data_IF_990372594278
#
_entry.id   IF_990372594278
#
_cell.length_a   1.000
_cell.length_b   1.000
_cell.length_c   1.000
_cell.angle_alpha   90.00
_cell.angle_beta   90.00
_cell.angle_gamma   90.00
#
_symmetry.space_group_name_H-M   'P 1'
#
loop_
_entity.id
_entity.type
_entity.pdbx_description
1 polymer ?
#
# COMPACT_ATOMS: atom_id res chain seq x y z
N UNK A 1 -7.27 0.47 -23.61
CA UNK A 1 -6.84 0.17 -22.26
C UNK A 1 -7.06 0.74 -20.86
N UNK A 2 -8.15 -0.49 -19.72
CA UNK A 2 -8.59 0.85 -18.97
C UNK A 2 -8.35 -0.22 -17.79
N UNK A 3 -7.13 -1.30 -17.78
CA UNK A 3 -6.64 -2.23 -16.59
C UNK A 3 -5.24 -2.03 -16.79
N UNK A 4 -4.63 -1.38 -15.66
CA UNK A 4 -3.27 -1.50 -15.07
C UNK A 4 -2.63 -2.43 -14.30
N UNK A 5 -2.00 -3.30 -14.07
CA UNK A 5 -0.85 -3.91 -13.17
C UNK A 5 -0.04 -2.79 -12.63
N UNK A 6 0.36 -2.51 -11.13
CA UNK A 6 1.20 -1.67 -10.98
C UNK A 6 2.04 -2.57 -9.61
N UNK A 7 3.22 -2.12 -9.97
CA UNK A 7 3.89 -2.61 -8.70
C UNK A 7 5.00 -1.43 -7.99
N UNK A 8 4.94 -1.60 -7.01
CA UNK A 8 4.98 -0.37 -6.02
C UNK A 8 6.11 -1.07 -5.04
N UNK A 9 7.55 -0.63 -4.68
CA UNK A 9 8.46 -1.20 -3.82
C UNK A 9 8.38 0.18 -2.62
N UNK A 10 8.47 -1.39 -1.45
CA UNK A 10 8.15 -0.27 -0.58
C UNK A 10 8.98 0.77 -0.06
N UNK A 11 8.68 1.98 0.87
CA UNK A 11 9.41 3.25 0.64
C UNK A 11 10.80 3.06 1.98
N UNK A 12 11.42 3.73 2.22
CA UNK A 12 12.64 3.63 2.72
C UNK A 12 12.34 4.30 4.65
N UNK A 13 13.02 3.71 5.51
CA UNK A 13 12.70 4.17 6.99
C UNK A 13 11.34 3.99 6.60
N UNK A 14 10.34 2.80 6.31
CA UNK A 14 9.39 2.23 6.46
C UNK A 14 9.22 0.76 7.08
N UNK A 15 8.45 0.29 7.77
CA UNK A 15 8.43 -1.31 7.81
C UNK A 15 8.06 -2.32 6.72
N UNK A 16 8.00 -0.96 5.70
CA UNK A 16 7.81 -0.98 4.55
C UNK A 16 9.14 -1.65 3.45
N UNK A 17 10.16 -1.00 3.71
CA UNK A 17 11.49 -1.31 3.06
C UNK A 17 11.93 -2.19 2.40
N UNK A 18 11.63 -2.08 1.08
CA UNK A 18 12.68 -3.35 0.32
C UNK A 18 11.27 -4.16 -0.51
N UNK A 19 10.06 -4.32 0.38
CA UNK A 19 8.97 -5.47 0.63
C UNK A 19 8.28 -4.90 -1.24
N UNK A 20 7.50 -5.53 -2.06
CA UNK A 20 6.88 -5.52 -2.78
C UNK A 20 5.50 -5.38 -3.07
N UNK A 21 4.47 -4.62 -3.31
CA UNK A 21 3.36 -4.77 -3.52
C UNK A 21 2.60 -4.28 -4.66
N UNK A 22 1.59 -5.12 -5.02
CA UNK A 22 0.64 -5.34 -6.05
C UNK A 22 -0.18 -4.90 -6.40
N UNK A 23 -1.19 -4.15 -7.18
CA UNK A 23 -2.26 -3.51 -7.51
C UNK A 23 -2.67 -3.47 -8.50
N UNK A 24 -3.69 -4.02 -9.06
CA UNK A 24 -4.81 -3.65 -10.24
C UNK A 24 -5.70 -2.28 -10.12
N UNK A 25 -5.69 -1.68 -10.74
CA UNK A 25 -6.36 0.11 -11.38
C UNK A 25 -6.92 -0.17 -12.24
N UNK A 26 -8.24 -0.17 -12.47
CA UNK A 26 -9.22 -0.48 -13.64
C UNK A 26 -9.88 0.85 -14.01
N UNK A 27 -10.00 1.54 -14.68
CA UNK A 27 -10.40 2.64 -15.34
C UNK A 27 -11.64 2.67 -16.17
N UNK A 28 -12.73 2.66 -14.98
CA UNK A 28 -14.22 2.08 -15.03
C UNK A 28 -14.51 3.45 -16.47
N UNK A 29 -15.95 2.80 -16.97
CA UNK A 29 -16.55 3.46 -18.24
C UNK A 29 -17.03 5.40 -17.80
N UNK A 30 -16.98 5.14 -15.93
CA UNK A 30 -17.66 6.75 -15.17
C UNK A 30 -16.14 7.29 -15.48
N UNK A 31 -14.78 7.04 -15.41
CA UNK A 31 -13.59 7.40 -15.48
C UNK A 31 -13.75 8.56 -16.12
N UNK A 32 -13.31 9.80 -16.09
CA UNK A 32 -12.69 10.37 -14.58
C UNK A 32 -13.65 11.34 -13.54
N UNK A 33 -14.93 11.07 -14.36
CA UNK A 33 -16.09 11.31 -13.38
C UNK A 33 -16.34 10.97 -11.97
N UNK A 34 -16.01 9.40 -11.50
CA UNK A 34 -15.85 8.74 -10.22
C UNK A 34 -14.00 8.21 -10.99
N UNK A 35 -13.92 8.20 -9.59
CA UNK A 35 -12.30 7.59 -8.72
C UNK A 35 -12.27 6.72 -9.75
N UNK A 36 -10.95 5.71 -9.91
CA UNK A 36 -10.47 4.48 -10.46
C UNK A 36 -10.75 3.55 -9.32
N UNK A 37 -11.04 2.14 -9.89
CA UNK A 37 -11.37 1.18 -9.03
C UNK A 37 -9.49 0.24 -8.81
N UNK A 38 -9.26 0.53 -7.24
CA UNK A 38 -7.81 -0.17 -7.10
C UNK A 38 -8.32 -1.35 -6.28
N UNK A 39 -7.37 -2.62 -6.70
CA UNK A 39 -7.07 -4.14 -5.74
C UNK A 39 -5.94 -4.23 -5.29
N UNK A 40 -6.06 -4.46 -4.55
CA UNK A 40 -4.62 -4.75 -3.64
C UNK A 40 -4.36 -6.32 -3.71
N UNK A 41 -3.24 -6.89 -3.95
CA UNK A 41 -3.04 -8.35 -4.12
C UNK A 41 -2.07 -8.61 -2.89
N UNK A 42 -2.85 -9.32 -1.63
CA UNK A 42 -1.80 -9.21 -0.41
C UNK A 42 -1.29 -10.48 -0.75
N UNK A 43 -0.02 -10.75 -0.51
CA UNK A 43 0.83 -11.94 -0.52
C UNK A 43 0.86 -12.59 1.05
N UNK A 44 0.40 -12.01 1.92
CA UNK A 44 0.33 -12.40 3.60
C UNK A 44 -1.01 -13.04 3.64
N UNK A 45 -1.39 -14.31 4.74
CA UNK A 45 -2.61 -14.23 5.44
C UNK A 45 -3.07 -12.72 6.30
N UNK A 46 -2.08 -12.42 6.98
CA UNK A 46 -2.28 -11.09 7.98
C UNK A 46 -2.41 -9.69 6.99
N UNK A 47 -3.07 -8.99 7.75
CA UNK A 47 -3.50 -7.67 7.33
C UNK A 47 -2.07 -6.99 7.53
N UNK A 48 -1.34 -6.27 7.01
CA UNK A 48 0.30 -5.40 7.13
C UNK A 48 -0.29 -4.27 7.13
N UNK A 49 -1.24 -3.78 6.61
CA UNK A 49 -2.18 -1.98 6.89
C UNK A 49 -3.21 -1.93 7.33
N UNK A 50 -4.03 -1.09 7.64
CA UNK A 50 -5.07 -0.76 8.50
C UNK A 50 -6.03 -0.42 7.45
N UNK A 51 -5.36 0.24 6.25
CA UNK A 51 -5.82 0.51 5.09
C UNK A 51 -5.76 -0.57 3.32
N UNK A 52 -4.65 -1.26 4.12
CA UNK A 52 -4.73 -2.85 2.82
C UNK A 52 -5.51 -4.08 3.47
N UNK A 53 -6.76 -4.54 2.98
CA UNK A 53 -6.81 -5.72 3.62
C UNK A 53 -6.80 -6.80 2.35
N UNK A 54 -6.95 -7.82 3.38
CA UNK A 54 -6.19 -8.99 2.87
C UNK A 54 -6.97 -9.60 1.28
N UNK A 55 -8.54 -9.23 1.10
CA UNK A 55 -9.60 -9.66 0.25
C UNK A 55 -9.36 -8.38 -0.68
N UNK A 56 -8.17 -7.47 -0.60
CA UNK A 56 -7.69 -6.72 -1.71
C UNK A 56 -8.32 -4.99 -1.68
N UNK A 57 -9.15 -5.03 -0.54
CA UNK A 57 -9.88 -3.80 -0.40
C UNK A 57 -8.65 -2.53 -0.10
N UNK A 58 -8.74 -1.50 -1.11
CA UNK A 58 -7.88 -0.37 -0.42
C UNK A 58 -8.58 0.89 0.57
N UNK A 59 -8.36 1.29 1.43
CA UNK A 59 -8.97 2.84 1.69
C UNK A 59 -8.45 3.65 1.81
N UNK A 60 -8.44 4.37 0.59
CA UNK A 60 -7.86 6.01 0.58
C UNK A 60 -9.25 7.04 0.39
N UNK A 61 -9.10 7.73 0.58
CA UNK A 61 -10.28 9.26 0.56
C UNK A 61 -10.24 9.76 -1.10
N UNK A 62 -9.33 9.32 -1.65
CA UNK A 62 -9.26 9.46 -3.51
C UNK A 62 -9.87 8.55 -3.77
N UNK A 63 -9.61 7.33 -3.41
CA UNK A 63 -10.88 6.32 -4.06
C UNK A 63 -12.20 5.84 -3.28
N UNK A 64 -12.59 7.11 -2.85
CA UNK A 64 -13.97 7.23 -2.62
C UNK A 64 -14.27 5.96 -0.69
N UNK A 65 -13.29 5.53 -0.73
CA UNK A 65 -13.11 3.77 0.15
C UNK A 65 -13.17 4.41 2.08
N UNK A 66 -12.51 5.83 1.64
CA UNK A 66 -12.21 6.15 2.73
C UNK A 66 -13.04 7.98 3.28
N UNK A 67 -12.73 8.07 4.91
CA UNK A 67 -14.30 9.27 4.27
C UNK A 67 -12.36 10.59 4.46
N UNK A 68 -12.67 11.58 3.53
CA UNK A 68 -11.75 12.14 3.22
C UNK A 68 -12.57 13.77 3.52
N UNK A 69 -11.26 15.05 3.43
CA UNK A 69 -12.03 16.19 3.97
C UNK A 69 -11.81 17.42 2.67
N UNK A 70 -12.88 17.67 2.07
CA UNK A 70 -12.56 18.86 0.85
C UNK A 70 -11.94 18.04 -0.40
N UNK A 71 -10.97 18.45 -0.52
CA UNK A 71 -9.73 18.33 -1.33
C UNK A 71 -9.10 16.97 -1.34
N UNK A 72 -8.92 16.14 -0.60
CA UNK A 72 -8.81 14.69 0.15
C UNK A 72 -9.58 14.01 -1.16
N UNK A 73 -10.87 14.22 -1.56
CA UNK A 73 -11.32 12.85 -2.34
C UNK A 73 -11.47 13.48 -3.72
N UNK A 74 -11.85 12.30 -4.38
CA UNK A 74 -11.22 12.17 -5.72
C UNK A 74 -12.41 13.57 -6.87
N UNK A 75 -11.28 14.75 -7.32
CA UNK A 75 -12.19 15.48 -7.92
C UNK A 75 -12.12 15.20 -9.81
N UNK A 76 -12.73 14.82 -10.35
CA UNK A 76 -12.95 14.95 -11.97
C UNK A 76 -11.68 15.81 -12.51
N UNK A 77 -11.88 17.47 -12.18
CA UNK A 77 -11.36 18.59 -12.81
C UNK A 77 -9.54 18.43 -12.66
N UNK A 78 -9.24 18.12 -11.20
CA UNK A 78 -7.78 17.72 -10.46
C UNK A 78 -6.94 16.69 -10.04
N UNK A 79 -7.93 15.82 -9.74
CA UNK A 79 -7.30 14.64 -9.58
C UNK A 79 -6.95 13.56 -10.83
N UNK A 80 -5.53 12.60 -10.39
CA UNK A 80 -5.34 11.59 -11.73
C UNK A 80 -4.39 10.59 -11.13
N UNK A 81 -4.38 9.42 -11.58
CA UNK A 81 -3.46 8.48 -11.19
C UNK A 81 -2.31 8.90 -10.21
N UNK A 82 -1.46 9.94 -10.65
CA UNK A 82 -0.14 9.97 -10.08
C UNK A 82 -0.25 10.40 -8.32
N UNK A 83 -1.74 10.79 -8.75
CA UNK A 83 -1.69 10.99 -6.82
C UNK A 83 -2.02 9.89 -6.44
N UNK A 84 -2.90 9.24 -6.39
CA UNK A 84 -3.46 7.46 -6.14
C UNK A 84 -2.10 6.88 -5.74
N UNK A 85 -1.15 7.16 -6.88
CA UNK A 85 0.08 6.13 -6.63
C UNK A 85 1.11 7.08 -5.37
N UNK A 86 1.13 8.13 -5.35
CA UNK A 86 1.85 8.70 -4.48
C UNK A 86 1.31 8.63 -3.34
N UNK A 87 -0.24 9.18 -3.19
CA UNK A 87 -1.33 9.05 -1.45
C UNK A 87 -0.97 7.26 -1.23
N UNK A 88 -0.84 5.87 -2.19
CA UNK A 88 -0.65 4.67 -1.47
C UNK A 88 1.17 4.77 -0.93
N UNK A 89 1.88 5.34 -1.78
CA UNK A 89 3.27 5.87 -1.22
C UNK A 89 3.24 6.50 0.39
N UNK A 90 2.70 7.97 0.57
CA UNK A 90 3.06 8.40 0.96
C UNK A 90 2.35 8.40 2.29
N UNK A 91 0.73 7.51 1.97
CA UNK A 91 -0.57 8.15 3.31
C UNK A 91 -0.21 6.52 3.54
N UNK A 92 -0.22 5.31 2.59
CA UNK A 92 -0.61 4.55 3.34
C UNK A 92 0.68 3.03 3.88
N UNK A 93 1.61 3.42 2.92
CA UNK A 93 3.19 2.68 2.98
C UNK A 93 4.12 3.48 3.89
N UNK A 94 3.63 4.14 4.97
CA UNK A 94 4.53 5.34 5.77
C UNK A 94 5.18 4.65 7.21
N UNK A 95 5.97 5.13 7.91
CA UNK A 95 6.65 4.60 8.73
C UNK A 95 6.13 4.29 10.27
N UNK A 96 4.92 4.58 10.65
CA UNK A 96 3.81 4.32 11.78
C UNK A 96 2.85 4.01 11.22
N UNK A 97 2.40 2.41 10.22
CA UNK A 97 0.98 2.20 9.37
C UNK A 97 -0.09 1.96 10.69
N UNK A 98 0.51 1.91 12.35
CA UNK A 98 -0.34 1.43 13.24
C UNK A 98 -1.55 2.56 13.48
N UNK A 99 -0.76 3.80 13.48
CA UNK A 99 -1.93 4.61 13.43
C UNK A 99 -2.82 5.36 12.43
N UNK A 100 -2.69 4.42 11.23
CA UNK A 100 -3.70 4.51 10.44
C UNK A 100 -4.90 4.04 10.85
N UNK A 101 -4.96 3.08 11.35
CA UNK A 101 -6.16 2.95 12.09
C UNK A 101 -7.37 3.98 12.73
N UNK A 102 -8.91 3.57 12.13
CA UNK A 102 -9.40 4.45 12.75
C UNK A 102 -9.68 5.16 14.37
N UNK A 103 -9.43 6.58 14.19
CA UNK A 103 -9.54 6.76 15.44
C UNK A 103 -8.04 6.98 16.53
N UNK A 104 -7.05 5.93 15.93
CA UNK A 104 -5.78 6.05 16.54
C UNK A 104 -4.77 7.49 16.83
N UNK A 105 -5.38 8.43 16.16
CA UNK A 105 -4.65 9.56 16.33
C UNK A 105 -4.68 10.44 17.17
N UNK A 106 -5.68 10.24 17.85
CA UNK A 106 -6.17 10.59 18.98
C UNK A 106 -5.23 10.27 20.65
N UNK A 107 -5.06 9.03 20.29
CA UNK A 107 -4.04 8.17 21.21
C UNK A 107 -2.10 8.54 20.55
N UNK A 108 -1.99 8.94 19.57
CA UNK A 108 -0.65 9.09 19.07
C UNK A 108 0.31 9.96 19.98
N UNK A 109 0.08 10.22 20.64
CA UNK A 109 1.14 11.21 21.87
C UNK A 109 1.48 10.50 23.09
N UNK A 110 0.93 9.15 22.72
CA UNK A 110 1.10 8.46 23.78
C UNK A 110 1.70 7.79 24.41
N UNK A 111 2.68 7.40 25.30
CA UNK A 111 4.02 6.84 25.14
C UNK A 111 3.83 5.30 24.87
N UNK A 112 2.57 4.70 25.54
CA UNK A 112 2.05 3.36 25.01
C UNK A 112 1.60 2.69 23.45
N UNK A 113 1.03 3.88 23.11
CA UNK A 113 0.99 3.90 21.59
C UNK A 113 2.05 3.52 20.56
N UNK A 114 3.13 4.29 21.12
CA UNK A 114 4.64 4.21 20.22
C UNK A 114 5.10 2.52 20.68
N UNK A 115 4.53 1.83 22.03
CA UNK A 115 5.17 0.76 22.20
C UNK A 115 4.60 -0.29 20.87
N UNK A 116 3.50 0.11 20.72
CA UNK A 116 2.18 -0.99 20.00
C UNK A 116 2.67 -0.52 18.85
N UNK A 117 2.99 0.82 18.67
CA UNK A 117 3.08 0.87 16.99
C UNK A 117 4.52 0.23 16.17
N UNK A 118 5.43 0.11 17.30
CA UNK A 118 6.66 -0.48 17.18
C UNK A 118 6.64 -1.98 16.77
N UNK A 119 5.71 -2.88 18.17
CA UNK A 119 5.05 -3.90 18.02
C UNK A 119 4.88 -4.33 16.37
N UNK A 120 3.80 -3.62 16.09
CA UNK A 120 2.82 -3.79 14.91
C UNK A 120 3.75 -3.46 13.74
N UNK A 121 4.92 -2.78 13.80
CA UNK A 121 6.04 -2.62 12.83
C UNK A 121 6.98 -3.97 12.42
N UNK A 122 7.09 -4.39 13.86
CA UNK A 122 7.79 -5.80 13.72
C UNK A 122 6.95 -6.68 13.02
N UNK A 123 5.87 -6.70 13.29
CA UNK A 123 4.70 -8.04 12.31
C UNK A 123 4.46 -7.81 11.24
N UNK A 124 4.71 -6.30 11.08
CA UNK A 124 4.81 -6.29 9.47
C UNK A 124 5.63 -6.97 8.31
N UNK A 125 7.10 -6.26 9.41
CA UNK A 125 8.59 -6.71 8.86
C UNK A 125 8.29 -8.29 8.46
N UNK A 126 7.92 -8.89 9.56
CA UNK A 126 7.97 -10.35 9.61
C UNK A 126 7.25 -11.39 8.27
N UNK A 127 6.44 -10.56 8.14
CA UNK A 127 5.13 -10.52 7.08
C UNK A 127 5.98 -10.34 6.14
N UNK A 128 6.42 -9.36 5.71
CA UNK A 128 7.03 -8.98 4.81
C UNK A 128 8.50 -9.88 3.96
N UNK A 129 9.19 -10.47 5.29
CA UNK A 129 9.80 -11.66 4.79
C UNK A 129 9.37 -12.84 4.31
N UNK A 130 7.85 -12.86 4.43
CA UNK A 130 7.57 -13.95 4.06
C UNK A 130 7.19 -13.68 2.62
N UNK A 131 6.88 -12.95 2.45
CA UNK A 131 6.24 -12.51 0.86
C UNK A 131 7.10 -12.66 -0.34
N UNK A 132 8.58 -12.21 0.78
CA UNK A 132 9.72 -11.94 -0.33
C UNK A 132 10.35 -13.39 -0.53
N UNK A 133 9.85 -14.09 0.31
CA UNK A 133 10.41 -15.41 -0.24
C UNK A 133 9.37 -16.37 -0.99
N UNK A 134 8.34 -15.90 -0.92
CA UNK A 134 7.34 -16.69 -1.99
C UNK A 134 7.46 -15.65 -3.15
N UNK A 135 7.56 -14.52 -3.18
CA UNK A 135 7.91 -13.72 -5.02
C UNK A 135 9.19 -14.39 -5.59
N UNK A 136 10.25 -14.86 -4.56
CA UNK A 136 11.37 -15.70 -5.30
C UNK A 136 10.90 -16.96 -5.76
N UNK A 137 10.61 -17.66 -4.98
CA UNK A 137 9.97 -18.87 -5.75
C UNK A 137 8.56 -18.84 -6.51
N UNK A 138 7.63 -18.10 -6.64
CA UNK A 138 6.96 -17.69 -7.51
C UNK A 138 6.60 -15.93 -8.00
N UNK A 139 7.88 -16.18 -9.15
CA UNK A 139 7.44 -14.37 -9.34
C UNK A 139 5.96 -14.01 -9.84
N UNK A 140 5.36 -13.06 -9.77
CA UNK A 140 4.21 -12.75 -10.59
C UNK A 140 4.69 -12.42 -11.73
N UNK A 141 4.12 -12.95 -13.27
CA UNK A 141 4.67 -13.02 -14.23
C UNK A 141 4.34 -12.03 -14.91
N UNK A 142 3.46 -10.74 -14.96
CA UNK A 142 3.73 -9.56 -15.00
C UNK A 142 4.75 -8.71 -14.66
N UNK A 143 5.47 -9.32 -13.72
CA UNK A 143 6.76 -8.38 -13.12
C UNK A 143 7.87 -9.42 -12.71
N UNK A 144 7.79 -10.21 -13.59
CA UNK A 144 8.94 -11.44 -13.04
C UNK A 144 10.36 -10.98 -13.51
N UNK A 145 10.64 -9.94 -14.00
CA UNK A 145 12.05 -9.65 -14.35
C UNK A 145 12.35 -8.46 -13.50
N UNK A 146 11.27 -7.39 -13.19
CA UNK A 146 11.95 -6.28 -11.97
C UNK A 146 11.73 -6.94 -10.88
N UNK A 147 10.66 -8.24 -10.60
CA UNK A 147 10.74 -8.48 -8.80
C UNK A 147 12.40 -9.22 -8.67
N UNK A 148 13.13 -10.32 -9.89
CA UNK A 148 14.33 -10.46 -9.89
C UNK A 148 14.96 -9.59 -9.89
N UNK A 149 15.12 -8.49 -10.65
CA UNK A 149 16.23 -7.27 -10.52
C UNK A 149 16.06 -6.72 -9.47
N UNK A 150 14.99 -6.57 -8.79
CA UNK A 150 14.64 -5.57 -6.74
C UNK A 150 15.45 -6.35 -6.03
N UNK A 151 15.64 -7.69 -6.18
CA UNK A 151 16.03 -8.77 -5.01
C UNK A 151 17.26 -8.50 -5.38
N UNK A 152 18.13 -8.59 -6.73
CA UNK A 152 19.28 -8.83 -6.63
C UNK A 152 20.07 -7.97 -5.83
N UNK A 153 19.54 -6.38 -6.49
CA UNK A 153 19.84 -5.30 -5.70
C UNK A 153 20.05 -5.05 -4.23
N UNK A 154 19.07 -5.66 -3.58
CA UNK A 154 18.84 -5.80 -2.27
C UNK A 154 19.91 -6.97 -1.46
N UNK A 155 20.02 -7.95 -2.47
CA UNK A 155 21.31 -9.09 -1.58
C UNK A 155 22.84 -8.20 -1.79
N UNK A 156 22.67 -7.14 -2.66
CA UNK A 156 24.28 -6.86 -2.47
C UNK A 156 24.36 -5.25 -2.38
N UNK A 157 23.29 -5.63 -1.24
CA UNK A 157 23.98 -3.64 -0.62
C UNK A 157 24.12 -4.38 0.66
#
# INVERSE_FOLDING_TARGET
>A
MDLFSVMIVGPSGTPYEGGLFFFDIRLTPEYPNQPPEVHYHSLTPERINPNLYVEGRVCLSLLGTWKGHSTENWSSDFSNLLQVLVSLQGLILNAEPFFNEAGYDAVREKSESHGLSRAYNEGVVANLLQSMVQLLRRPIPAFREEIVAHFREVLDR
#
